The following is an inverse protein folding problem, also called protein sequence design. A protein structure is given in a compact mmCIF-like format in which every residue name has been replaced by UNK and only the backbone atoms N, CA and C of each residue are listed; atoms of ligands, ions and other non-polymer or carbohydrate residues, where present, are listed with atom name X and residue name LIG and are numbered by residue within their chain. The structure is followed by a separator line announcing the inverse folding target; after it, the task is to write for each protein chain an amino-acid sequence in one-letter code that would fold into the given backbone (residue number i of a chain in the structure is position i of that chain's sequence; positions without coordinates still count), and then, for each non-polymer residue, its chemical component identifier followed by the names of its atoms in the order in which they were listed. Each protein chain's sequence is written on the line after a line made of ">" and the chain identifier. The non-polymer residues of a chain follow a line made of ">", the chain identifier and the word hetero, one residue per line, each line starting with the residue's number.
data_IF_009389758804
#
_entry.id   IF_009389758804
#
_cell.length_a   1.000
_cell.length_b   1.000
_cell.length_c   1.000
_cell.angle_alpha   90.00
_cell.angle_beta   90.00
_cell.angle_gamma   90.00
#
_symmetry.space_group_name_H-M   'P 1'
#
loop_
_entity.id
_entity.type
_entity.pdbx_description
1 polymer ?
#
# COMPACT_ATOMS: atom_id res chain seq x y z
N UNK A 1 35.40 -23.86 11.31
CA UNK A 1 35.80 -23.68 9.73
C UNK A 1 34.74 -22.36 10.31
N UNK A 2 35.31 -21.14 10.56
CA UNK A 2 34.47 -19.92 10.87
C UNK A 2 33.48 -19.51 9.37
N UNK A 3 32.44 -19.19 9.30
CA UNK A 3 31.64 -18.71 7.81
C UNK A 3 31.63 -17.05 8.54
N UNK A 4 32.61 -16.55 7.80
CA UNK A 4 32.60 -14.89 7.94
C UNK A 4 31.22 -14.29 7.31
N UNK A 5 30.53 -13.88 8.43
CA UNK A 5 29.63 -13.17 7.83
C UNK A 5 30.09 -11.61 6.74
N UNK A 6 29.37 -11.39 5.88
CA UNK A 6 30.01 -10.48 4.98
C UNK A 6 29.36 -9.37 5.01
N UNK A 7 30.59 -8.12 5.59
CA UNK A 7 30.56 -6.99 6.12
C UNK A 7 29.66 -6.01 5.15
N UNK A 8 28.00 -5.91 5.36
CA UNK A 8 27.22 -5.04 4.30
C UNK A 8 27.70 -4.19 4.29
N UNK A 9 28.41 -3.17 2.99
CA UNK A 9 29.01 -2.13 3.14
C UNK A 9 27.95 -0.74 3.36
N UNK A 10 27.89 -0.24 4.40
CA UNK A 10 26.78 1.02 4.59
C UNK A 10 27.39 1.90 3.96
N UNK A 11 28.55 2.15 3.63
CA UNK A 11 28.63 3.32 2.87
C UNK A 11 27.84 3.40 1.20
N UNK A 12 28.90 2.00 0.72
CA UNK A 12 27.95 1.89 -0.88
C UNK A 12 26.71 2.13 -1.04
N UNK A 13 25.49 1.50 0.13
CA UNK A 13 24.26 1.32 0.11
C UNK A 13 23.93 3.14 0.44
N UNK A 14 24.61 3.93 1.03
CA UNK A 14 24.18 5.32 1.50
C UNK A 14 24.34 6.05 0.06
N UNK A 15 25.45 5.89 -0.67
CA UNK A 15 25.70 6.62 -1.95
C UNK A 15 24.88 6.34 -3.06
N UNK A 16 24.06 5.08 -3.17
CA UNK A 16 23.52 4.10 -4.15
C UNK A 16 21.85 5.20 -3.79
N UNK A 17 21.18 4.94 -2.53
CA UNK A 17 20.54 5.84 -2.08
C UNK A 17 20.18 7.38 -2.23
N UNK A 18 21.35 7.94 -1.89
CA UNK A 18 21.32 9.19 -1.94
C UNK A 18 21.25 9.66 -3.85
N UNK A 19 21.70 8.70 -4.57
CA UNK A 19 21.39 8.82 -5.79
C UNK A 19 20.23 8.73 -6.54
N UNK A 20 19.99 7.63 -5.68
CA UNK A 20 18.01 7.13 -6.50
C UNK A 20 17.35 8.63 -6.09
N UNK A 21 17.58 8.99 -4.69
CA UNK A 21 16.83 9.80 -3.92
C UNK A 21 16.64 10.93 -4.71
N UNK A 22 18.13 11.68 -5.49
CA UNK A 22 18.42 12.47 -6.62
C UNK A 22 17.57 12.64 -7.60
N UNK A 23 17.22 11.34 -8.02
CA UNK A 23 16.74 10.78 -9.56
C UNK A 23 15.48 11.01 -8.93
N UNK A 24 14.67 10.62 -8.40
CA UNK A 24 13.35 10.35 -7.94
C UNK A 24 13.03 12.12 -7.67
N UNK A 25 13.73 13.08 -6.95
CA UNK A 25 13.32 14.20 -7.27
C UNK A 25 13.77 14.77 -7.80
N UNK A 26 14.24 14.58 -9.08
CA UNK A 26 14.34 15.33 -10.11
C UNK A 26 13.30 15.19 -11.58
N UNK A 27 12.89 13.61 -11.28
CA UNK A 27 11.96 13.35 -12.48
C UNK A 27 10.61 13.34 -11.54
N UNK A 28 10.52 13.08 -10.69
CA UNK A 28 9.28 13.12 -9.95
C UNK A 28 8.36 14.18 -9.12
N UNK A 29 9.40 15.45 -8.48
CA UNK A 29 9.27 16.44 -7.19
C UNK A 29 9.20 17.41 -8.61
N UNK A 30 7.93 18.14 -8.34
CA UNK A 30 8.59 19.73 -9.36
C UNK A 30 8.72 20.79 -8.52
N UNK A 31 8.72 22.26 -9.10
CA UNK A 31 9.19 23.36 -8.28
C UNK A 31 8.49 23.71 -6.98
N UNK A 32 7.18 23.47 -7.14
CA UNK A 32 6.18 23.98 -5.88
C UNK A 32 6.50 22.57 -4.90
N UNK A 33 7.07 21.83 -5.07
CA UNK A 33 7.43 20.99 -4.18
C UNK A 33 6.27 19.50 -4.10
N UNK A 34 5.73 19.61 -4.95
CA UNK A 34 4.69 18.80 -5.33
C UNK A 34 5.43 17.37 -6.29
N UNK A 35 4.53 15.91 -5.73
CA UNK A 35 4.85 14.50 -6.34
C UNK A 35 4.00 14.68 -7.72
N UNK A 36 4.72 14.56 -8.89
CA UNK A 36 4.22 14.82 -10.32
C UNK A 36 4.33 13.19 -11.18
N UNK A 37 2.82 12.71 -11.42
CA UNK A 37 1.95 12.36 -12.13
C UNK A 37 2.16 12.40 -13.46
N UNK A 38 2.93 12.42 -14.95
CA UNK A 38 2.27 12.76 -16.38
C UNK A 38 1.64 11.43 -16.99
N UNK A 39 0.40 11.79 -17.01
CA UNK A 39 -0.33 10.34 -17.77
C UNK A 39 -0.81 11.15 -19.40
N UNK A 40 -0.29 10.23 -20.05
CA UNK A 40 -0.32 10.78 -21.77
C UNK A 40 -1.63 9.66 -21.83
N UNK A 41 -2.58 10.44 -22.54
CA UNK A 41 -3.75 9.82 -22.96
C UNK A 41 -3.74 10.20 -25.08
N UNK A 42 -3.82 9.32 -25.67
CA UNK A 42 -3.65 8.89 -27.07
C UNK A 42 -4.92 9.69 -27.67
N UNK A 43 -4.84 10.00 -28.44
CA UNK A 43 -6.65 10.39 -29.13
C UNK A 43 -7.38 9.38 -29.07
N UNK A 44 -7.15 8.18 -29.84
CA UNK A 44 -7.61 6.98 -29.77
C UNK A 44 -7.90 6.17 -28.87
N UNK A 45 -6.99 6.55 -27.29
CA UNK A 45 -7.66 5.89 -25.98
C UNK A 45 -9.06 5.86 -25.65
N UNK A 46 -9.10 4.74 -25.03
CA UNK A 46 -10.67 4.79 -24.17
C UNK A 46 -10.31 4.89 -22.94
N UNK A 47 -10.65 6.43 -22.31
CA UNK A 47 -10.20 6.37 -21.18
C UNK A 47 -11.09 5.85 -20.04
N UNK A 48 -12.20 5.24 -20.44
CA UNK A 48 -13.61 4.58 -19.71
C UNK A 48 -13.51 3.48 -20.01
N UNK A 49 -13.85 2.19 -19.25
CA UNK A 49 -13.37 0.87 -19.48
C UNK A 49 -14.70 0.60 -20.29
N UNK A 50 -14.57 -0.02 -21.37
CA UNK A 50 -15.67 -0.55 -21.75
C UNK A 50 -16.68 -1.67 -21.32
N UNK A 51 -16.26 -2.42 -20.54
CA UNK A 51 -16.95 -3.17 -19.98
C UNK A 51 -18.18 -2.91 -18.61
N UNK A 52 -17.94 -1.13 -18.08
CA UNK A 52 -18.43 -0.62 -17.39
C UNK A 52 -19.48 0.24 -17.96
N UNK A 53 -21.00 -0.05 -17.59
CA UNK A 53 -21.86 0.64 -17.86
C UNK A 53 -22.68 1.91 -16.61
N UNK A 54 -23.65 2.51 -17.11
CA UNK A 54 -24.93 3.19 -15.93
C UNK A 54 -23.58 3.76 -15.20
N UNK A 55 -24.20 3.74 -13.74
CA UNK A 55 -23.70 4.44 -12.48
C UNK A 55 -22.23 3.49 -11.97
N UNK A 56 -21.95 2.83 -12.82
CA UNK A 56 -20.60 1.65 -12.09
C UNK A 56 -19.50 2.14 -13.57
N UNK A 57 -19.67 3.19 -13.68
CA UNK A 57 -18.40 3.74 -14.93
C UNK A 57 -17.26 3.66 -14.00
N UNK A 58 -15.82 3.13 -14.47
CA UNK A 58 -15.07 3.23 -14.31
C UNK A 58 -13.95 3.65 -15.42
N UNK A 59 -12.69 4.06 -15.06
CA UNK A 59 -11.88 4.70 -15.83
C UNK A 59 -10.85 3.01 -16.16
N UNK A 60 -10.14 3.06 -17.15
CA UNK A 60 -9.89 1.86 -17.91
C UNK A 60 -8.32 1.85 -16.90
N UNK A 61 -8.65 0.21 -16.30
CA UNK A 61 -7.34 -0.18 -15.48
C UNK A 61 -6.15 0.50 -15.46
N UNK A 62 -5.59 0.28 -16.93
CA UNK A 62 -4.00 1.02 -17.05
C UNK A 62 -4.44 2.15 -16.66
N UNK A 63 -4.73 2.70 -16.69
CA UNK A 63 -4.90 4.25 -15.87
C UNK A 63 -4.51 4.01 -14.57
N UNK A 64 -4.88 3.67 -13.64
CA UNK A 64 -4.58 2.83 -12.20
C UNK A 64 -3.49 2.67 -12.01
N UNK A 65 -3.18 1.46 -12.97
CA UNK A 65 -1.91 0.69 -12.77
C UNK A 65 -0.89 1.41 -13.10
N UNK A 66 -1.11 2.62 -13.57
CA UNK A 66 0.05 3.93 -13.95
C UNK A 66 0.15 4.62 -13.37
N UNK A 67 -1.03 5.05 -12.52
CA UNK A 67 -1.03 5.89 -11.35
C UNK A 67 -0.13 5.29 -10.02
N UNK A 68 -0.66 4.21 -9.78
CA UNK A 68 -0.02 3.69 -8.89
C UNK A 68 1.57 3.00 -8.65
N UNK A 69 2.15 2.69 -9.71
CA UNK A 69 3.41 2.01 -9.93
C UNK A 69 4.15 3.06 -9.75
N UNK A 70 3.59 4.39 -10.39
CA UNK A 70 4.44 6.00 -10.67
C UNK A 70 4.33 6.38 -9.55
N UNK A 71 2.91 6.45 -8.38
CA UNK A 71 3.14 6.97 -7.38
C UNK A 71 3.63 6.08 -6.09
N UNK A 72 4.19 5.08 -5.79
CA UNK A 72 4.92 4.08 -5.40
C UNK A 72 6.20 4.44 -5.40
N UNK A 73 6.49 5.36 -6.30
CA UNK A 73 8.04 6.07 -6.55
C UNK A 73 8.36 7.34 -5.50
N UNK A 74 7.33 7.77 -5.54
CA UNK A 74 6.89 9.72 -4.69
C UNK A 74 6.73 8.84 -3.07
N UNK A 75 7.88 10.44 -2.11
CA UNK A 75 7.25 9.68 -0.75
C UNK A 75 6.36 10.52 -0.69
N UNK A 76 5.59 10.00 0.13
CA UNK A 76 3.88 9.75 0.89
C UNK A 76 3.98 10.39 1.58
N UNK A 77 5.06 11.42 2.17
CA UNK A 77 4.54 12.90 2.95
C UNK A 77 4.56 14.21 1.79
N UNK A 78 4.59 13.85 0.36
CA UNK A 78 4.36 15.13 -0.45
C UNK A 78 3.18 14.76 -1.14
N UNK A 79 2.36 15.60 -1.48
CA UNK A 79 1.19 16.03 -1.82
C UNK A 79 1.67 15.62 -4.16
N UNK A 80 0.78 14.39 -4.24
CA UNK A 80 0.63 14.11 -5.31
C UNK A 80 -0.01 15.20 -6.59
N UNK A 81 0.18 15.24 -7.68
CA UNK A 81 -0.11 15.90 -8.58
C UNK A 81 -0.39 14.72 -9.54
N UNK A 82 -1.39 14.67 -10.75
CA UNK A 82 -1.62 13.79 -11.61
C UNK A 82 -2.05 15.02 -12.48
N UNK A 83 -1.46 15.03 -13.71
CA UNK A 83 -1.33 15.62 -14.81
C UNK A 83 -1.59 14.62 -16.04
N UNK A 84 -2.93 14.97 -17.01
CA UNK A 84 -3.05 14.20 -18.34
C UNK A 84 -2.95 14.84 -19.41
N UNK A 85 -2.19 14.56 -20.32
CA UNK A 85 -1.47 15.13 -21.63
C UNK A 85 -2.40 14.42 -22.22
N UNK A 86 -2.09 14.94 -23.66
CA UNK A 86 -2.62 14.82 -25.07
C UNK A 86 -4.21 14.99 -25.63
N UNK A 87 -5.15 14.01 -25.48
CA UNK A 87 -6.44 14.04 -25.50
C UNK A 87 -7.46 15.70 -25.03
N UNK A 88 -7.75 16.43 -26.05
CA UNK A 88 -8.26 17.50 -24.89
C UNK A 88 -9.69 16.65 -24.97
N UNK A 89 -9.85 17.15 -22.95
CA UNK A 89 -11.06 17.09 -22.41
C UNK A 89 -12.03 17.81 -22.14
N UNK A 90 -13.25 17.79 -22.59
CA UNK A 90 -14.18 18.71 -21.96
C UNK A 90 -14.09 18.65 -20.19
N UNK A 91 -14.83 19.63 -19.76
CA UNK A 91 -15.08 20.28 -18.31
C UNK A 91 -15.64 19.13 -17.63
N UNK A 92 -16.63 18.88 -18.06
CA UNK A 92 -17.65 17.54 -17.83
C UNK A 92 -16.87 16.58 -17.74
N UNK A 93 -16.21 16.16 -18.89
CA UNK A 93 -14.99 14.57 -18.70
C UNK A 93 -14.19 14.77 -17.92
N UNK A 94 -13.63 16.23 -17.61
CA UNK A 94 -12.69 16.45 -16.48
C UNK A 94 -13.16 16.09 -14.94
N UNK A 95 -14.01 16.56 -15.01
CA UNK A 95 -14.81 16.47 -13.79
C UNK A 95 -15.33 14.87 -13.44
N UNK A 96 -15.85 14.14 -14.36
CA UNK A 96 -16.07 12.70 -14.38
C UNK A 96 -14.67 12.50 -13.88
N UNK A 97 -13.91 12.73 -14.74
CA UNK A 97 -12.27 11.84 -14.39
C UNK A 97 -12.35 12.07 -12.93
N UNK A 98 -12.29 13.63 -12.63
CA UNK A 98 -11.71 13.78 -11.61
C UNK A 98 -12.62 12.68 -10.03
N UNK A 99 -13.73 12.84 -10.08
CA UNK A 99 -14.75 11.44 -9.39
C UNK A 99 -14.57 10.22 -10.11
N UNK A 100 -14.04 9.92 -10.44
CA UNK A 100 -14.01 8.57 -10.97
C UNK A 100 -12.22 8.17 -10.14
N UNK A 101 -11.36 8.95 -10.11
CA UNK A 101 -10.24 8.83 -9.35
C UNK A 101 -10.64 8.25 -7.83
N UNK A 102 -11.19 9.61 -7.94
CA UNK A 102 -11.71 9.76 -6.14
C UNK A 102 -12.12 8.53 -5.74
N UNK A 103 -13.67 8.35 -6.53
CA UNK A 103 -14.38 7.12 -6.01
C UNK A 103 -13.47 5.65 -5.87
N UNK A 104 -12.25 5.15 -7.34
CA UNK A 104 -11.54 4.28 -7.02
C UNK A 104 -10.85 4.37 -5.94
N UNK A 105 -10.32 5.58 -5.07
CA UNK A 105 -9.39 5.58 -4.31
C UNK A 105 -10.21 5.46 -2.92
N UNK A 106 -11.24 5.69 -2.90
CA UNK A 106 -12.17 5.54 -1.99
C UNK A 106 -13.15 4.26 -1.44
N UNK A 107 -12.95 3.52 -2.75
CA UNK A 107 -13.29 2.13 -2.33
C UNK A 107 -12.26 1.52 -2.08
N UNK A 108 -11.30 1.64 -2.54
CA UNK A 108 -9.59 0.88 -1.87
C UNK A 108 -9.46 1.30 -0.24
N UNK A 109 -9.93 2.35 0.02
CA UNK A 109 -9.94 2.82 1.24
C UNK A 109 -10.26 2.16 2.48
N UNK A 110 -11.80 1.97 1.61
CA UNK A 110 -12.93 0.83 2.53
C UNK A 110 -12.93 -0.80 2.71
N UNK A 111 -12.03 -0.91 1.45
CA UNK A 111 -11.38 -2.10 1.55
C UNK A 111 -10.24 -2.46 2.73
N UNK A 112 -9.59 -1.21 2.78
CA UNK A 112 -8.06 -1.27 3.56
C UNK A 112 -8.71 -1.29 4.75
N UNK A 113 -9.55 -0.38 5.34
CA UNK A 113 -10.10 -0.40 6.51
C UNK A 113 -10.81 -1.67 6.95
N UNK A 114 -11.38 -2.32 6.37
CA UNK A 114 -11.88 -3.40 6.70
C UNK A 114 -10.88 -4.71 7.22
N UNK A 115 -9.72 -4.34 5.91
CA UNK A 115 -8.65 -5.54 6.33
C UNK A 115 -7.79 -5.11 7.72
N UNK A 116 -7.92 -4.02 8.25
CA UNK A 116 -7.28 -3.47 8.77
C UNK A 116 -8.05 -3.98 10.52
N UNK A 117 -9.30 -3.53 10.27
CA UNK A 117 -10.58 -4.56 11.44
C UNK A 117 -10.01 -5.88 11.25
N UNK A 118 -10.08 -6.68 10.52
CA UNK A 118 -9.89 -7.96 10.35
C UNK A 118 -8.62 -8.58 11.06
N UNK A 119 -7.63 -7.98 10.33
CA UNK A 119 -6.38 -7.72 11.66
C UNK A 119 -6.43 -7.98 12.81
N UNK A 120 -7.24 -6.50 13.18
CA UNK A 120 -7.34 -6.73 14.79
C UNK A 120 -7.94 -7.88 15.52
N UNK A 121 -8.60 -8.11 14.71
CA UNK A 121 -9.71 -9.19 15.10
C UNK A 121 -9.01 -10.77 15.29
N UNK A 122 -8.37 -10.78 14.06
CA UNK A 122 -7.44 -11.95 14.12
C UNK A 122 -6.17 -11.69 15.38
N UNK A 123 -5.87 -10.89 15.40
CA UNK A 123 -4.67 -10.55 16.16
C UNK A 123 -5.09 -11.05 17.73
N UNK A 124 -6.38 -10.44 18.41
CA UNK A 124 -7.21 -10.78 19.47
C UNK A 124 -7.29 -12.23 19.66
N UNK A 125 -7.68 -12.84 18.61
CA UNK A 125 -7.88 -14.15 18.30
C UNK A 125 -6.82 -15.39 18.86
N UNK A 126 -5.76 -14.68 18.00
CA UNK A 126 -4.71 -15.67 18.29
C UNK A 126 -3.86 -15.20 19.58
N UNK A 127 -4.02 -14.07 20.98
CA UNK A 127 -3.79 -14.00 21.76
C UNK A 127 -3.80 -14.50 22.99
N UNK A 128 -5.56 -14.46 22.44
CA UNK A 128 -6.80 -15.12 23.23
C UNK A 128 -5.89 -16.75 23.65
N UNK A 129 -6.08 -17.62 21.81
CA UNK A 129 -5.83 -18.82 21.68
C UNK A 129 -4.39 -19.03 22.79
N UNK A 130 -3.51 -18.45 22.27
CA UNK A 130 -2.37 -18.17 23.16
C UNK A 130 -2.08 -18.37 24.23
N UNK A 131 -2.86 -17.80 24.99
CA UNK A 131 -2.75 -17.21 26.48
C UNK A 131 -3.84 -18.32 27.10
N UNK A 132 -5.04 -18.69 26.76
CA UNK A 132 -5.41 -19.76 27.04
C UNK A 132 -4.67 -21.46 27.22
N UNK A 133 -4.01 -21.67 26.46
CA UNK A 133 -3.26 -22.80 25.71
C UNK A 133 -1.92 -22.78 26.92
N UNK A 134 -1.37 -21.39 27.17
CA UNK A 134 -0.22 -21.13 28.21
C UNK A 134 -0.55 -21.53 29.43
N UNK A 135 -2.26 -20.98 29.92
CA UNK A 135 -2.69 -21.11 31.08
C UNK A 135 -2.94 -22.82 31.16
N UNK A 136 -3.70 -23.33 30.06
CA UNK A 136 -3.41 -24.83 30.49
C UNK A 136 -2.13 -25.27 30.41
N UNK A 137 -1.22 -25.13 29.87
CA UNK A 137 0.16 -25.79 30.41
C UNK A 137 0.60 -25.46 31.38
N UNK A 138 0.51 -24.14 32.53
CA UNK A 138 1.08 -24.37 33.86
C UNK A 138 -0.55 -25.20 34.49
N UNK A 139 -1.80 -25.39 34.13
CA UNK A 139 -2.35 -26.72 34.95
C UNK A 139 -1.99 -27.99 34.30
N UNK A 140 -1.56 -28.20 33.70
CA UNK A 140 -1.18 -29.62 33.48
C UNK A 140 0.21 -30.38 33.63
N UNK A 141 1.22 -29.40 33.76
CA UNK A 141 2.60 -29.32 34.98
C UNK A 141 2.01 -30.03 36.25
N UNK A 142 1.14 -29.53 37.12
CA UNK A 142 0.75 -29.77 38.42
C UNK A 142 0.66 -31.37 37.88
N UNK A 143 0.11 -31.99 37.14
CA UNK A 143 -0.61 -33.56 36.96
C UNK A 143 0.60 -34.41 35.76
N UNK A 144 1.93 -34.04 36.21
CA UNK A 144 2.71 -34.73 35.34
C UNK A 144 2.62 -35.65 34.10
N UNK A 145 1.30 -35.01 32.88
CA UNK A 145 1.21 -35.31 31.58
C UNK A 145 1.78 -34.42 30.95
N UNK A 146 3.52 -35.36 30.41
CA UNK A 146 4.34 -34.60 30.08
C UNK A 146 4.51 -34.70 28.31
N UNK A 147 3.41 -35.39 27.64
CA UNK A 147 3.58 -35.38 26.41
C UNK A 147 2.21 -34.45 25.82
N UNK A 148 0.98 -34.39 26.63
CA UNK A 148 0.30 -33.02 26.45
C UNK A 148 0.86 -31.73 27.34
N UNK A 149 2.07 -31.49 27.69
CA UNK A 149 2.64 -30.57 27.74
C UNK A 149 3.50 -29.86 27.23
N UNK A 150 4.07 -30.76 26.45
CA UNK A 150 5.02 -30.11 25.16
C UNK A 150 3.95 -29.93 24.26
N UNK A 151 3.02 -30.55 23.81
CA UNK A 151 2.25 -30.03 22.85
C UNK A 151 1.53 -29.06 23.03
N UNK A 152 1.04 -28.57 23.91
CA UNK A 152 0.34 -27.44 24.66
C UNK A 152 1.33 -26.42 23.87
N UNK A 153 2.45 -26.31 24.83
CA UNK A 153 3.67 -24.74 25.54
C UNK A 153 3.48 -24.62 23.76
N UNK A 154 3.55 -25.59 22.69
CA UNK A 154 4.54 -25.19 21.06
C UNK A 154 2.95 -24.36 20.56
N UNK A 155 1.72 -24.95 20.80
CA UNK A 155 0.69 -24.53 20.45
C UNK A 155 0.44 -22.65 20.91
N UNK A 156 0.32 -22.82 22.49
CA UNK A 156 0.73 -21.32 22.65
C UNK A 156 1.61 -20.47 22.34
N UNK A 157 3.06 -20.81 22.29
CA UNK A 157 4.11 -20.02 21.88
C UNK A 157 3.74 -19.79 20.27
N UNK A 158 3.51 -20.54 19.44
CA UNK A 158 3.37 -20.73 18.21
C UNK A 158 2.00 -19.43 17.69
N UNK A 159 1.26 -19.36 18.91
CA UNK A 159 -0.10 -18.55 18.43
C UNK A 159 0.14 -16.95 18.90
N UNK A 160 1.11 -17.29 20.00
CA UNK A 160 1.39 -16.01 20.54
C UNK A 160 2.30 -15.36 19.38
N UNK A 161 3.68 -16.11 18.95
CA UNK A 161 4.34 -15.33 18.08
C UNK A 161 3.46 -15.39 16.62
N UNK A 162 2.18 -16.08 16.44
CA UNK A 162 1.48 -15.24 15.15
C UNK A 162 0.67 -14.06 15.74
N UNK A 163 0.76 -13.74 16.62
CA UNK A 163 -0.01 -12.56 17.10
C UNK A 163 1.32 -11.10 17.12
N UNK A 164 2.30 -11.65 17.19
CA UNK A 164 3.24 -10.94 16.81
C UNK A 164 3.36 -9.98 15.74
N UNK A 165 3.33 -11.07 14.88
CA UNK A 165 3.61 -11.53 13.15
C UNK A 165 1.97 -10.57 12.96
N UNK A 166 1.23 -10.40 13.34
CA UNK A 166 0.26 -9.92 12.73
C UNK A 166 0.09 -8.35 13.06
N UNK A 167 0.07 -8.23 14.10
CA UNK A 167 0.87 -6.42 14.93
C UNK A 167 2.00 -5.92 14.27
N UNK A 168 2.81 -6.47 14.23
CA UNK A 168 3.80 -5.97 13.96
C UNK A 168 4.47 -5.87 12.50
N UNK A 169 4.38 -6.83 11.62
CA UNK A 169 4.03 -6.80 10.14
C UNK A 169 3.41 -6.40 9.71
N UNK A 170 2.25 -6.82 9.89
CA UNK A 170 1.27 -7.14 8.13
C UNK A 170 0.05 -5.33 8.76
N UNK A 171 -0.14 -5.25 9.92
CA UNK A 171 -0.93 -3.80 10.53
C UNK A 171 0.64 -2.80 10.13
N UNK A 172 1.47 -2.76 10.27
CA UNK A 172 2.27 -1.91 9.39
C UNK A 172 2.08 -1.83 7.88
N UNK A 173 2.04 -3.05 7.46
CA UNK A 173 2.09 -2.80 5.72
C UNK A 173 0.90 -2.72 5.39
N UNK A 174 -0.36 -2.40 6.10
CA UNK A 174 -1.64 -2.58 5.74
C UNK A 174 -1.80 -0.53 6.03
N UNK A 175 -1.11 0.11 7.36
CA UNK A 175 -1.21 1.14 7.66
C UNK A 175 -0.19 2.12 6.24
N UNK A 176 0.92 1.31 5.71
CA UNK A 176 1.59 2.29 4.82
C UNK A 176 0.99 2.31 3.43
N UNK A 177 0.23 1.14 2.95
CA UNK A 177 -1.05 1.36 2.11
C UNK A 177 -1.73 2.22 2.25
N UNK A 178 -2.66 2.69 3.51
CA UNK A 178 -3.48 3.59 3.99
C UNK A 178 -2.77 4.96 3.82
N UNK A 179 -2.13 5.34 4.24
CA UNK A 179 -1.22 6.58 3.78
C UNK A 179 -0.87 6.68 2.19
N UNK A 180 -0.94 6.44 1.31
CA UNK A 180 -0.42 6.17 -0.06
C UNK A 180 -2.35 6.15 -0.73
N UNK A 181 -3.29 5.53 -0.16
CA UNK A 181 -4.30 5.69 -0.82
C UNK A 181 -4.72 7.28 -0.82
N UNK A 182 -4.73 7.28 1.31
CA UNK A 182 -4.90 8.73 1.08
C UNK A 182 -4.18 9.61 0.71
N UNK A 183 -2.72 9.58 0.04
CA UNK A 183 -1.80 10.41 -0.58
C UNK A 183 -2.61 10.51 -2.37
N UNK A 184 -3.16 9.56 -2.50
CA UNK A 184 -3.95 9.43 -3.81
C UNK A 184 -5.07 10.08 -4.35
N UNK A 185 -5.85 9.72 -3.48
CA UNK A 185 -7.27 10.22 -3.46
C UNK A 185 -7.31 11.99 -3.05
N UNK A 186 -6.05 12.02 -2.25
CA UNK A 186 -6.23 13.78 -2.21
C UNK A 186 -5.25 14.41 -3.34
N UNK A 187 -4.93 13.77 -4.71
CA UNK A 187 -4.04 14.18 -5.64
C UNK A 187 -4.82 15.40 -5.88
N UNK A 188 -4.05 16.30 -6.86
CA UNK A 188 -4.47 17.56 -7.48
C UNK A 188 -4.52 16.90 -8.72
N UNK A 189 -5.78 17.19 -9.79
CA UNK A 189 -5.91 16.32 -11.00
C UNK A 189 -6.03 18.10 -11.82
N UNK A 190 -4.72 17.73 -13.07
CA UNK A 190 -4.71 18.68 -14.32
C UNK A 190 -4.81 18.04 -15.09
N UNK A 191 -5.16 18.70 -16.06
CA UNK A 191 -5.52 18.71 -17.70
C UNK A 191 -4.78 19.87 -18.55
N UNK A 192 -3.86 19.33 -19.40
CA UNK A 192 -3.29 19.40 -20.28
C UNK A 192 -3.32 19.83 -21.53
N UNK A 193 -3.26 20.09 -22.54
CA UNK A 193 -3.29 19.87 -23.77
C UNK A 193 -1.58 19.69 -24.21
N UNK A 194 -1.38 18.57 -24.90
CA UNK A 194 0.12 18.44 -25.62
C UNK A 194 0.18 19.75 -26.50
N UNK A 195 1.01 21.14 -26.51
CA UNK A 195 1.43 21.38 -27.15
C UNK A 195 2.18 21.12 -28.01
N UNK A 196 1.78 20.83 -29.52
CA UNK A 196 2.00 19.97 -30.90
C UNK A 196 3.77 20.41 -30.86
N UNK A 197 4.97 19.49 -30.30
CA UNK A 197 6.21 20.11 -31.11
C UNK A 197 6.77 19.36 -32.17
#
# INVERSE_FOLDING_TARGET
>A
MIRRVPKVNLESNASRNAKMAGYVRKEYIDSDGKGRILIRIPEDYEVLDPLTMGGQKELNQEIFDCIDRKSDLIPSVVKLRIEFHGRACSEEEQEEIRNLVREHYQVEQFELQWDLDANLIRFWKMILIGSLFLGLYFFLELTEYEFFTELVSVIGSFSLWTAAELWMIDRRDLKKQMIWIEQAKSAELIFAEDQAS
#
